data_IF_371047516226
#
_entry.id   IF_371047516226
#
_cell.length_a   1.000
_cell.length_b   1.000
_cell.length_c   1.000
_cell.angle_alpha   90.00
_cell.angle_beta   90.00
_cell.angle_gamma   90.00
#
_symmetry.space_group_name_H-M   'P 1'
#
loop_
_entity.id
_entity.type
_entity.pdbx_description
1 polymer ?
#
# COMPACT_ATOMS: atom_id res chain seq x y z
N UNK A 1 39.57 -5.83 -3.55
CA UNK A 1 39.05 -4.43 -3.03
C UNK A 1 37.60 -4.08 -2.61
N UNK A 2 37.65 -3.48 -1.16
CA UNK A 2 36.04 -3.42 -1.32
C UNK A 2 35.48 -2.46 -1.84
N UNK A 3 34.98 -2.20 -2.84
CA UNK A 3 34.21 -0.97 -3.06
C UNK A 3 33.24 0.09 -2.02
N UNK A 4 33.93 1.15 -1.53
CA UNK A 4 33.20 1.97 -0.80
C UNK A 4 31.47 2.24 -1.31
N UNK A 5 30.67 1.75 -1.39
CA UNK A 5 29.46 2.40 -1.73
C UNK A 5 29.09 3.23 -1.25
N UNK A 6 28.27 3.85 -2.24
CA UNK A 6 27.60 5.20 -1.99
C UNK A 6 27.31 5.79 -0.25
N UNK A 7 27.42 6.62 0.48
CA UNK A 7 27.11 6.92 1.43
C UNK A 7 25.53 7.31 1.42
N UNK A 8 24.33 6.63 2.02
CA UNK A 8 23.59 7.42 2.30
C UNK A 8 23.30 7.62 3.81
N UNK A 9 21.99 8.25 3.59
CA UNK A 9 21.46 8.81 5.50
C UNK A 9 19.91 8.41 6.00
N UNK A 10 19.54 7.83 6.40
CA UNK A 10 18.30 7.51 7.35
C UNK A 10 18.27 9.09 8.00
N UNK A 11 17.06 9.31 7.52
CA UNK A 11 16.54 10.77 8.20
C UNK A 11 15.29 11.00 8.62
N UNK A 12 14.98 10.82 10.45
CA UNK A 12 14.12 10.11 10.83
C UNK A 12 13.24 11.29 11.31
N UNK A 13 11.89 12.11 10.95
CA UNK A 13 11.37 13.05 11.40
C UNK A 13 9.91 12.59 12.27
N UNK A 14 9.74 13.69 12.91
CA UNK A 14 8.68 13.27 13.96
C UNK A 14 7.31 13.65 13.51
N UNK A 15 6.34 12.66 12.61
CA UNK A 15 5.01 13.54 12.26
C UNK A 15 4.43 14.78 13.61
N UNK A 16 4.27 15.63 12.27
CA UNK A 16 3.11 16.38 13.09
C UNK A 16 1.57 15.69 13.31
N UNK A 17 0.91 16.38 14.16
CA UNK A 17 0.08 15.73 15.11
C UNK A 17 -1.05 15.24 13.93
N UNK A 18 -1.19 16.11 12.61
CA UNK A 18 -2.24 15.45 11.57
C UNK A 18 -2.10 14.64 10.68
N UNK A 19 -0.27 13.92 10.82
CA UNK A 19 0.04 13.09 10.22
C UNK A 19 0.04 11.71 11.18
N UNK A 20 0.17 12.20 12.63
CA UNK A 20 -0.07 10.86 13.47
C UNK A 20 -1.31 10.31 13.44
N UNK A 21 -2.15 11.10 13.00
CA UNK A 21 -3.81 10.56 12.76
C UNK A 21 -3.97 9.99 11.72
N UNK A 22 -3.24 10.18 10.51
CA UNK A 22 -3.17 9.37 9.69
C UNK A 22 -1.96 8.08 9.39
N UNK A 23 -1.36 7.37 10.15
CA UNK A 23 -0.45 6.54 10.60
C UNK A 23 -1.37 5.92 11.27
N UNK A 24 -1.96 4.84 10.95
CA UNK A 24 -3.18 3.62 11.31
C UNK A 24 -1.81 2.52 11.20
N UNK A 25 -1.93 1.37 12.59
CA UNK A 25 -1.96 -0.23 12.46
C UNK A 25 -2.95 -0.42 11.20
N UNK A 26 -1.86 -1.37 10.03
CA UNK A 26 -2.44 -2.00 8.75
C UNK A 26 -3.27 -3.38 8.78
N UNK A 27 -4.58 -2.40 9.75
CA UNK A 27 -6.01 -3.85 9.69
C UNK A 27 -6.52 -3.36 8.86
N UNK A 28 -7.54 -4.29 8.55
CA UNK A 28 -9.29 -4.11 7.87
C UNK A 28 -9.91 -2.35 8.65
N UNK A 29 -9.81 -2.25 9.80
CA UNK A 29 -10.12 -0.70 10.63
C UNK A 29 -9.41 -0.02 9.83
N UNK A 30 -8.26 0.13 9.25
CA UNK A 30 -7.09 0.98 9.26
C UNK A 30 -7.03 0.96 7.68
N UNK A 31 -7.33 0.37 6.89
CA UNK A 31 -8.02 0.62 5.57
C UNK A 31 -9.24 1.18 5.58
N UNK A 32 -10.25 1.27 5.86
CA UNK A 32 -11.45 1.29 5.98
C UNK A 32 -11.37 2.80 6.57
N UNK A 33 -10.46 3.39 7.32
CA UNK A 33 -10.43 4.95 8.11
C UNK A 33 -9.62 5.81 6.86
N UNK A 34 -8.25 5.05 6.04
CA UNK A 34 -7.71 6.01 5.43
C UNK A 34 -8.66 5.58 4.02
N UNK A 35 -9.40 4.91 3.89
CA UNK A 35 -10.55 5.13 2.62
C UNK A 35 -11.43 6.23 2.66
N UNK A 36 -12.38 6.37 3.95
CA UNK A 36 -13.11 7.31 4.22
C UNK A 36 -12.94 8.92 4.25
N UNK A 37 -11.14 8.51 4.58
CA UNK A 37 -10.14 10.13 4.57
C UNK A 37 -10.04 10.69 3.28
N UNK A 38 -9.07 9.51 2.69
CA UNK A 38 -8.21 10.32 1.25
C UNK A 38 -9.19 9.54 0.17
N UNK A 39 -10.54 8.94 0.27
CA UNK A 39 -10.90 7.84 -1.10
C UNK A 39 -12.57 7.90 -0.68
N UNK A 40 -13.27 8.75 -0.56
CA UNK A 40 -14.26 8.97 0.35
C UNK A 40 -15.24 8.15 -0.58
N UNK A 41 -15.65 8.24 -2.17
CA UNK A 41 -15.93 7.84 -2.86
C UNK A 41 -16.09 5.97 -3.03
N UNK A 42 -14.70 5.52 -2.56
CA UNK A 42 -14.74 3.71 -2.11
C UNK A 42 -15.47 3.69 -1.41
N UNK A 43 -15.23 4.58 -0.02
CA UNK A 43 -15.83 3.96 1.17
C UNK A 43 -16.80 3.31 1.14
N UNK A 44 -17.80 3.47 0.49
CA UNK A 44 -19.17 2.92 0.59
C UNK A 44 -18.73 1.51 0.47
N UNK A 45 -18.50 1.62 -1.17
CA UNK A 45 -18.10 0.10 -2.02
C UNK A 45 -17.32 -0.85 -0.84
N UNK A 46 -16.09 0.21 -0.27
CA UNK A 46 -15.21 -1.01 0.17
C UNK A 46 -16.18 -1.71 1.52
N UNK A 47 -17.09 -0.64 2.67
CA UNK A 47 -17.74 -1.11 3.03
C UNK A 47 -18.24 -2.57 2.47
N UNK A 48 -19.63 -2.32 1.10
CA UNK A 48 -20.49 -3.47 1.15
C UNK A 48 -19.64 -4.59 0.37
N UNK A 49 -18.24 -4.69 0.32
CA UNK A 49 -17.57 -5.83 0.04
C UNK A 49 -16.55 -6.07 1.10
N UNK A 50 -16.52 -5.43 2.00
CA UNK A 50 -15.83 -5.88 2.97
C UNK A 50 -15.48 -7.06 3.39
N UNK A 51 -16.57 -7.94 3.71
CA UNK A 51 -16.28 -9.45 4.43
C UNK A 51 -15.84 -10.47 2.94
N UNK A 52 -16.47 -10.33 2.11
CA UNK A 52 -15.12 -10.73 0.50
C UNK A 52 -14.20 -10.10 0.49
N UNK A 53 -13.36 -9.30 0.39
CA UNK A 53 -12.44 -8.83 0.62
C UNK A 53 -11.28 -9.66 1.93
N UNK A 54 -12.17 -9.41 2.90
CA UNK A 54 -11.46 -10.55 3.84
C UNK A 54 -11.05 -11.78 3.91
N UNK A 55 -12.20 -12.49 3.30
CA UNK A 55 -12.48 -14.34 2.94
C UNK A 55 -11.85 -14.35 1.46
N UNK A 56 -11.71 -13.45 0.87
CA UNK A 56 -11.48 -13.95 -0.44
C UNK A 56 -9.56 -14.02 -1.11
N UNK A 57 -9.19 -15.11 -1.05
CA UNK A 57 -7.71 -15.47 -1.14
C UNK A 57 -7.50 -14.32 -2.45
N UNK A 58 -6.11 -13.64 -2.23
CA UNK A 58 -5.34 -12.99 -3.29
C UNK A 58 -5.80 -13.49 -5.13
N UNK A 59 -4.97 -14.77 -5.00
CA UNK A 59 -5.23 -15.63 -5.98
C UNK A 59 -6.07 -15.59 -6.61
N UNK A 60 -7.44 -15.69 -6.19
CA UNK A 60 -9.01 -15.77 -6.60
C UNK A 60 -9.11 -14.74 -7.48
N UNK A 61 -8.95 -13.20 -6.85
CA UNK A 61 -9.21 -12.63 -7.33
C UNK A 61 -8.65 -12.40 -8.70
N UNK A 62 -7.10 -12.90 -8.73
CA UNK A 62 -6.43 -12.30 -10.23
C UNK A 62 -7.20 -13.56 -11.49
N UNK A 63 -7.67 -14.74 -10.42
CA UNK A 63 -8.30 -15.41 -11.59
C UNK A 63 -9.76 -15.24 -12.09
N UNK A 64 -10.07 -14.21 -11.37
CA UNK A 64 -11.07 -13.59 -12.11
C UNK A 64 -11.41 -12.35 -13.08
N UNK A 65 -10.20 -11.95 -12.78
CA UNK A 65 -9.48 -10.65 -13.67
C UNK A 65 -9.50 -11.08 -14.88
N UNK A 66 -8.81 -12.48 -14.65
CA UNK A 66 -8.12 -12.93 -16.05
C UNK A 66 -6.53 -12.64 -16.42
N UNK A 67 -6.25 -11.47 -15.25
CA UNK A 67 -4.62 -11.34 -15.47
C UNK A 67 -3.93 -11.29 -14.50
N UNK A 68 -2.53 -10.96 -13.88
CA UNK A 68 -2.05 -10.46 -12.42
C UNK A 68 -1.87 -9.32 -12.31
N UNK A 69 -1.75 -8.85 -11.00
CA UNK A 69 -2.55 -7.14 -10.54
C UNK A 69 -1.01 -6.56 -10.69
N UNK A 70 -0.04 -7.59 -10.55
CA UNK A 70 1.03 -6.84 -11.02
C UNK A 70 1.37 -5.93 -12.66
N UNK A 71 0.41 -6.78 -13.35
CA UNK A 71 0.26 -5.80 -14.89
C UNK A 71 -0.69 -4.58 -14.87
N UNK A 72 -1.01 -4.68 -13.56
CA UNK A 72 -1.94 -2.78 -13.70
C UNK A 72 -1.09 -2.36 -13.06
N UNK A 73 -0.15 -2.64 -11.73
CA UNK A 73 0.75 -2.16 -11.35
C UNK A 73 1.86 -1.04 -12.56
N UNK A 74 2.35 -2.45 -13.44
CA UNK A 74 3.41 -1.97 -14.45
C UNK A 74 2.69 -1.22 -15.39
N UNK A 75 1.25 -0.81 -15.52
CA UNK A 75 0.78 0.42 -15.95
C UNK A 75 0.27 1.63 -15.52
N UNK A 76 0.58 1.64 -14.78
CA UNK A 76 0.35 3.00 -13.95
C UNK A 76 0.54 4.35 -14.78
N UNK A 77 1.50 4.62 -15.56
CA UNK A 77 1.54 5.60 -16.41
C UNK A 77 0.52 5.44 -17.75
N UNK A 78 0.06 4.48 -17.57
CA UNK A 78 -1.03 3.99 -19.18
C UNK A 78 -0.10 3.77 -20.23
N UNK A 79 0.67 3.57 -20.16
CA UNK A 79 1.92 3.67 -21.43
C UNK A 79 1.65 2.39 -22.29
N UNK A 80 0.85 1.12 -21.72
CA UNK A 80 0.90 0.01 -22.29
C UNK A 80 -0.79 -0.13 -22.35
N UNK A 81 -1.39 0.28 -24.24
CA UNK A 81 -2.50 0.33 -24.26
C UNK A 81 -3.37 -1.05 -23.98
N UNK A 82 -2.83 -2.19 -24.29
CA UNK A 82 -3.00 -3.82 -24.40
C UNK A 82 -3.16 -4.26 -23.43
N UNK A 83 -2.57 -3.43 -21.99
CA UNK A 83 -2.54 -4.07 -20.59
C UNK A 83 -3.33 -3.22 -19.80
N UNK A 84 -4.41 -4.24 -18.70
CA UNK A 84 -5.08 -4.07 -17.86
C UNK A 84 -4.80 -2.10 -16.90
N UNK A 85 -5.80 -1.29 -17.09
CA UNK A 85 -5.32 -0.44 -16.56
C UNK A 85 -5.03 -0.02 -15.31
N UNK A 86 -3.92 0.86 -14.49
CA UNK A 86 -3.97 1.22 -13.37
C UNK A 86 -5.07 1.66 -12.82
N UNK A 87 -5.68 0.95 -12.11
CA UNK A 87 -6.91 1.47 -10.55
C UNK A 87 -6.73 3.04 -9.88
N UNK A 88 -6.19 3.75 -10.86
CA UNK A 88 -5.83 5.17 -9.67
C UNK A 88 -7.60 5.29 -8.87
N UNK A 89 -7.56 5.97 -8.17
CA UNK A 89 -8.66 6.99 -7.38
C UNK A 89 -9.45 7.43 -8.58
N UNK A 90 -8.61 8.11 -9.66
CA UNK A 90 -9.72 9.13 -10.50
C UNK A 90 -10.09 7.93 -11.23
N UNK A 91 -9.61 6.71 -12.05
CA UNK A 91 -9.68 5.76 -12.46
C UNK A 91 -11.30 5.26 -12.21
N UNK A 92 -11.10 4.33 -10.51
CA UNK A 92 -11.57 3.89 -9.75
C UNK A 92 -13.26 4.90 -9.75
N UNK A 93 -12.86 5.93 -9.75
CA UNK A 93 -14.15 6.68 -9.85
C UNK A 93 -15.09 6.81 -10.98
N UNK A 94 -14.43 6.47 -11.86
CA UNK A 94 -15.38 6.68 -13.48
C UNK A 94 -15.83 5.47 -13.85
N UNK A 95 -15.69 4.43 -13.01
CA UNK A 95 -16.33 3.10 -13.36
C UNK A 95 -17.77 3.12 -12.71
N UNK A 96 -18.45 2.46 -14.06
CA UNK A 96 -20.10 2.29 -13.57
C UNK A 96 -20.42 1.46 -12.38
N UNK A 97 -21.62 2.53 -11.54
CA UNK A 97 -22.18 1.59 -10.46
C UNK A 97 -23.20 0.62 -10.26
N UNK A 98 -23.24 -0.60 -9.87
CA UNK A 98 -22.64 -0.57 -8.62
C UNK A 98 -21.13 -1.59 -9.01
N UNK A 99 -19.91 -0.99 -8.02
CA UNK A 99 -18.55 -1.34 -8.16
C UNK A 99 -18.47 -2.81 -7.70
N UNK A 100 -17.95 -4.09 -8.07
CA UNK A 100 -17.39 -5.41 -7.95
C UNK A 100 -16.47 -4.91 -7.00
N UNK A 101 -16.61 -6.27 -5.83
CA UNK A 101 -15.56 -6.52 -4.97
C UNK A 101 -14.34 -7.16 -5.78
N UNK A 102 -14.13 -7.39 -7.15
CA UNK A 102 -12.82 -7.17 -7.95
C UNK A 102 -12.25 -5.89 -7.93
N UNK A 103 -13.17 -5.33 -8.41
CA UNK A 103 -12.44 -3.59 -8.66
C UNK A 103 -12.38 -2.98 -7.07
N UNK A 104 -12.92 -2.96 -6.20
CA UNK A 104 -12.51 -2.65 -4.85
C UNK A 104 -10.58 -3.22 -4.43
N UNK A 105 -10.87 -4.33 -5.03
CA UNK A 105 -9.70 -5.00 -4.79
C UNK A 105 -8.36 -4.79 -5.63
N UNK A 106 -8.57 -4.24 -6.58
CA UNK A 106 -8.00 -3.82 -7.64
C UNK A 106 -7.52 -2.34 -7.11
N UNK A 107 -8.33 -1.37 -6.60
CA UNK A 107 -7.89 -0.15 -6.78
C UNK A 107 -7.15 -0.19 -5.22
N UNK A 108 -7.44 -1.14 -4.08
CA UNK A 108 -6.81 -0.97 -3.34
C UNK A 108 -5.19 -1.83 -2.98
N UNK A 109 -5.48 -2.72 -3.92
CA UNK A 109 -3.85 -2.99 -4.50
C UNK A 109 -3.16 -1.90 -5.50
N UNK A 110 -3.57 -0.86 -6.03
CA UNK A 110 -3.24 0.04 -6.83
C UNK A 110 -3.00 1.23 -6.29
N UNK A 111 -3.82 1.71 -5.35
CA UNK A 111 -3.62 3.10 -4.76
C UNK A 111 -2.86 2.93 -2.87
N UNK A 112 -3.76 1.55 -2.39
CA UNK A 112 -3.27 1.74 -1.30
C UNK A 112 -2.08 0.44 -0.75
N UNK A 113 -1.51 -0.16 -1.99
CA UNK A 113 -0.27 -0.71 -1.88
C UNK A 113 -0.69 -2.14 -1.21
N UNK A 114 -1.86 -2.67 -1.07
CA UNK A 114 -2.51 -3.62 0.09
C UNK A 114 -2.12 -4.80 -1.13
N UNK A 115 -0.80 -5.51 -0.89
CA UNK A 115 -0.16 -6.35 -2.06
C UNK A 115 -0.70 -8.06 -2.00
N UNK A 116 -0.50 -9.13 -1.70
CA UNK A 116 -0.80 -10.56 -1.89
C UNK A 116 -0.48 -11.21 -0.20
N UNK A 117 0.46 -10.02 0.24
CA UNK A 117 1.03 -10.90 1.77
C UNK A 117 -0.03 -10.03 3.17
N UNK A 118 -0.73 -9.37 2.67
CA UNK A 118 -1.70 -7.97 3.14
C UNK A 118 -2.70 -9.27 3.40
N UNK A 119 -2.91 -9.49 5.09
CA UNK A 119 -4.06 -9.95 6.06
C UNK A 119 -4.86 -9.03 6.67
N UNK A 120 -4.02 -7.88 6.89
CA UNK A 120 -5.20 -6.61 7.76
C UNK A 120 -5.11 -6.97 9.72
N UNK A 121 -4.44 -7.50 9.72
CA UNK A 121 -4.92 -7.98 10.88
C UNK A 121 -3.20 -7.30 12.03
N UNK A 122 -2.76 -5.90 10.77
CA UNK A 122 -1.56 -5.18 11.77
C UNK A 122 0.15 -6.03 11.80
N UNK A 123 0.16 -7.16 11.20
CA UNK A 123 1.36 -7.53 11.14
C UNK A 123 1.86 -7.60 9.67
N UNK A 124 3.00 -7.77 9.23
CA UNK A 124 3.97 -7.99 8.55
C UNK A 124 3.83 -9.30 7.84
N UNK A 125 3.13 -10.15 7.21
CA UNK A 125 3.56 -11.38 6.72
C UNK A 125 4.86 -11.66 5.86
N UNK A 126 5.66 -12.59 6.57
CA UNK A 126 6.95 -13.39 6.21
C UNK A 126 7.35 -14.46 5.19
N UNK A 127 7.81 -14.54 4.29
CA UNK A 127 7.67 -16.18 3.65
C UNK A 127 8.17 -17.05 4.69
N UNK A 128 8.81 -16.54 5.58
CA UNK A 128 9.67 -17.76 6.29
C UNK A 128 8.71 -18.18 7.90
N UNK A 129 8.80 -19.69 7.67
CA UNK A 129 8.36 -20.07 8.72
C UNK A 129 8.90 -19.73 10.19
N UNK A 130 8.63 -18.79 10.95
CA UNK A 130 9.50 -18.82 12.45
C UNK A 130 10.01 -17.12 12.90
N UNK A 131 9.95 -16.52 11.68
CA UNK A 131 10.71 -14.55 11.54
C UNK A 131 9.56 -14.24 12.32
N UNK A 132 10.46 -12.96 12.83
CA UNK A 132 9.55 -11.75 13.46
C UNK A 132 8.73 -11.35 12.86
N UNK A 133 6.94 -11.34 13.43
CA UNK A 133 6.34 -10.24 12.54
C UNK A 133 6.23 -8.87 13.29
N UNK A 134 6.52 -8.24 12.10
CA UNK A 134 6.80 -6.81 12.39
C UNK A 134 5.40 -6.16 12.72
N UNK A 135 5.20 -4.69 12.98
CA UNK A 135 4.21 -4.31 12.74
C UNK A 135 3.78 -3.10 11.81
N UNK A 136 2.74 -3.77 10.78
CA UNK A 136 2.48 -3.11 9.34
C UNK A 136 1.55 -2.02 9.80
N UNK A 137 2.22 -0.59 8.96
CA UNK A 137 1.18 0.16 9.26
C UNK A 137 1.12 0.59 7.56
N UNK A 138 -0.44 1.44 7.83
CA UNK A 138 -0.53 2.18 6.44
C UNK A 138 -0.20 3.96 7.47
N UNK A 139 0.18 4.48 5.97
CA UNK A 139 0.39 6.04 5.87
C UNK A 139 0.54 6.36 4.75
N UNK A 140 -0.47 7.34 4.18
CA UNK A 140 -0.13 8.25 2.66
C UNK A 140 1.10 8.66 2.45
N UNK A 141 1.42 9.48 1.92
CA UNK A 141 2.18 9.83 1.35
C UNK A 141 2.14 11.06 1.93
N UNK A 142 3.55 11.40 2.64
CA UNK A 142 3.44 13.17 2.64
C UNK A 142 4.49 13.69 2.17
N UNK A 143 4.17 15.34 1.95
CA UNK A 143 4.76 16.19 1.55
C UNK A 143 6.39 16.46 2.05
N UNK A 144 7.26 16.67 1.59
CA UNK A 144 8.49 16.53 3.38
C UNK A 144 8.38 17.75 3.77
N UNK A 145 7.63 18.78 3.31
CA UNK A 145 7.06 20.30 3.77
C UNK A 145 6.12 20.15 4.71
N UNK A 146 5.61 19.68 5.21
CA UNK A 146 4.49 19.29 6.00
C UNK A 146 4.88 18.88 7.52
N UNK A 147 6.32 17.35 7.12
CA UNK A 147 6.74 17.66 8.41
C UNK A 147 7.36 18.73 9.02
N UNK A 148 7.06 18.08 10.06
CA UNK A 148 7.80 19.17 11.39
C UNK A 148 9.38 19.96 11.29
N UNK A 149 9.77 20.82 11.92
CA UNK A 149 11.00 21.08 11.28
C UNK A 149 12.02 20.24 12.37
N UNK A 150 11.57 19.12 13.39
CA UNK A 150 12.05 19.06 14.44
C UNK A 150 12.52 17.57 13.51
N UNK A 151 13.56 16.91 13.25
CA UNK A 151 14.34 15.92 12.89
C UNK A 151 14.71 15.05 14.36
N UNK A 152 14.06 13.74 14.23
CA UNK A 152 14.27 12.63 15.49
C UNK A 152 16.20 12.06 15.41
N UNK A 153 16.71 12.50 14.28
CA UNK A 153 17.70 12.13 14.06
C UNK A 153 18.56 11.85 12.58
N UNK A 154 19.55 12.05 12.36
CA UNK A 154 20.19 11.62 10.93
C UNK A 154 21.21 10.85 11.39
N UNK A 155 20.80 9.37 10.49
CA UNK A 155 21.70 8.23 10.99
C UNK A 155 22.43 8.46 9.49
N UNK A 156 23.75 7.75 9.67
CA UNK A 156 24.73 7.54 8.25
C UNK A 156 24.51 5.69 8.37
N UNK A 157 23.99 5.45 7.02
CA UNK A 157 23.73 4.41 6.40
C UNK A 157 24.98 4.01 5.77
N UNK A 158 26.04 2.55 6.27
CA UNK A 158 26.93 2.01 5.62
C UNK A 158 26.10 0.70 4.64
N UNK A 159 25.89 0.96 3.31
CA UNK A 159 26.24 -0.67 2.38
C UNK A 159 26.39 -1.75 3.12
N UNK A 160 25.88 -2.61 3.38
CA UNK A 160 26.44 -4.09 4.07
C UNK A 160 25.88 -4.77 2.88
N UNK A 161 26.88 -4.91 1.77
CA UNK A 161 26.65 -6.05 1.02
C UNK A 161 26.34 -7.59 1.59
N UNK A 162 25.03 -8.04 1.97
CA UNK A 162 24.72 -9.42 2.26
C UNK A 162 24.98 -10.57 0.74
N UNK A 163 26.02 -11.23 0.92
CA UNK A 163 26.46 -12.07 -0.04
C UNK A 163 24.94 -12.71 -0.23
N UNK A 164 24.57 -13.34 -1.47
CA UNK A 164 23.73 -14.40 -2.03
C UNK A 164 23.87 -15.82 -1.64
#
# INVERSE_FOLDING_TARGET
MVEKGNPYWLILFKPSKKQEDLILPATWDGVTHIVSSLYPHAHHDLLEHLETLKNTHFREFEKQAGFEFLECRRNEQGTFPDKPPYYSYEFYCSLPQPRTALQVRLFLYCELRLLEMFRGDAYASTRDPGSVHCLEYLSPNFQLSDLGPDFLGVLPMTRVSIPD
#
